data_IF_431377410754
#
_entry.id   IF_431377410754
#
_cell.length_a   1.000
_cell.length_b   1.000
_cell.length_c   1.000
_cell.angle_alpha   90.00
_cell.angle_beta   90.00
_cell.angle_gamma   90.00
#
_symmetry.space_group_name_H-M   'P 1'
#
loop_
_entity.id
_entity.type
_entity.pdbx_description
1 polymer ?
#
# COMPACT_ATOMS: atom_id res chain seq x y z
N UNK A 1 16.44 -11.30 -3.76
CA UNK A 1 15.92 -11.65 -5.07
C UNK A 1 14.75 -13.05 -5.81
N UNK A 2 15.60 -14.07 -4.77
CA UNK A 2 14.93 -15.65 -4.88
C UNK A 2 13.49 -15.16 -4.50
N UNK A 3 13.24 -14.47 -3.14
CA UNK A 3 12.20 -14.63 -2.19
C UNK A 3 10.97 -13.98 -2.94
N UNK A 4 11.61 -12.78 -4.00
CA UNK A 4 10.06 -12.31 -4.82
C UNK A 4 9.21 -13.19 -5.52
N UNK A 5 10.28 -13.53 -6.36
CA UNK A 5 10.19 -14.73 -7.32
C UNK A 5 9.53 -15.84 -6.89
N UNK A 6 9.54 -16.69 -5.72
CA UNK A 6 9.51 -17.93 -5.03
C UNK A 6 8.10 -17.41 -4.71
N UNK A 7 7.37 -16.50 -4.02
CA UNK A 7 6.11 -16.20 -3.58
C UNK A 7 5.37 -15.74 -4.52
N UNK A 8 5.96 -14.93 -5.70
CA UNK A 8 4.80 -15.10 -6.94
C UNK A 8 4.42 -16.75 -7.29
N UNK A 9 5.71 -17.51 -7.36
CA UNK A 9 5.83 -18.86 -8.24
C UNK A 9 4.68 -19.45 -7.45
N UNK A 10 4.70 -19.28 -6.08
CA UNK A 10 3.77 -19.84 -5.08
C UNK A 10 2.04 -19.29 -5.30
N UNK A 11 2.11 -17.83 -5.62
CA UNK A 11 0.71 -17.69 -6.13
C UNK A 11 0.28 -17.98 -7.20
N UNK A 12 0.89 -17.99 -8.00
CA UNK A 12 0.65 -18.48 -9.84
C UNK A 12 0.54 -19.82 -9.47
N UNK A 13 0.71 -20.99 -8.77
CA UNK A 13 0.48 -22.29 -8.88
C UNK A 13 -0.54 -22.34 -7.85
N UNK A 14 -0.72 -21.66 -7.01
CA UNK A 14 -2.09 -22.13 -5.78
C UNK A 14 -3.40 -21.39 -6.31
N UNK A 15 -3.21 -20.06 -6.72
CA UNK A 15 -4.21 -19.08 -6.99
C UNK A 15 -4.15 -19.15 -8.63
N UNK A 16 -4.51 -20.41 -9.85
CA UNK A 16 -4.25 -20.31 -11.04
C UNK A 16 -5.24 -19.51 -11.92
N UNK A 17 -4.74 -18.46 -12.40
CA UNK A 17 -6.62 -17.51 -13.08
C UNK A 17 -7.11 -16.51 -12.10
N UNK A 18 -6.35 -16.04 -11.00
CA UNK A 18 -6.43 -15.07 -9.98
C UNK A 18 -5.36 -14.26 -10.12
N UNK A 19 -5.56 -12.86 -10.30
CA UNK A 19 -4.42 -11.62 -10.31
C UNK A 19 -3.90 -11.92 -8.57
N UNK A 20 -2.92 -11.20 -8.84
CA UNK A 20 -2.21 -10.89 -7.36
C UNK A 20 -1.42 -9.80 -7.35
N UNK A 21 -1.87 -8.53 -6.47
CA UNK A 21 -1.60 -7.54 -6.14
C UNK A 21 -0.75 -7.10 -5.16
N UNK A 22 0.43 -6.89 -5.13
CA UNK A 22 1.12 -7.15 -4.01
C UNK A 22 1.83 -5.41 -3.66
N UNK A 23 1.99 -4.99 -2.16
CA UNK A 23 2.99 -3.55 -1.55
C UNK A 23 3.96 -4.51 -1.39
N UNK A 24 5.01 -3.43 -1.55
CA UNK A 24 6.18 -3.71 -1.12
C UNK A 24 6.44 -3.47 0.40
N UNK A 25 7.01 -4.01 1.66
CA UNK A 25 7.26 -4.14 2.68
C UNK A 25 8.84 -3.90 2.66
N UNK A 26 8.71 -3.51 4.02
CA UNK A 26 10.22 -3.20 4.52
C UNK A 26 11.59 -3.96 4.42
N UNK A 27 11.20 -5.35 4.86
CA UNK A 27 11.80 -6.37 4.75
C UNK A 27 12.25 -7.43 3.28
N UNK A 28 11.95 -6.04 2.23
CA UNK A 28 11.89 -7.13 0.31
C UNK A 28 13.50 -6.39 0.11
N UNK A 29 13.91 -5.26 0.58
CA UNK A 29 15.57 -5.37 0.60
C UNK A 29 16.32 -5.45 1.43
N UNK A 30 17.62 -4.77 0.96
CA UNK A 30 18.92 -5.70 1.82
C UNK A 30 19.54 -4.13 2.05
N UNK A 31 20.21 -3.51 2.99
CA UNK A 31 19.70 -3.76 4.12
C UNK A 31 18.07 -3.62 4.19
N UNK A 32 17.75 -4.64 5.28
CA UNK A 32 16.67 -4.27 5.57
C UNK A 32 15.70 -2.74 6.16
N UNK A 33 14.60 -2.11 6.08
CA UNK A 33 14.25 -0.42 6.18
C UNK A 33 14.82 -0.24 4.98
N UNK A 34 15.98 -0.06 4.45
CA UNK A 34 16.66 0.74 3.90
C UNK A 34 16.38 0.58 2.38
N UNK A 35 15.78 1.53 1.83
CA UNK A 35 15.34 1.95 0.08
C UNK A 35 15.91 3.53 0.29
N UNK A 36 16.97 3.41 -0.51
CA UNK A 36 17.52 4.36 -1.50
C UNK A 36 17.11 4.97 -2.33
N UNK A 37 16.62 6.31 -2.26
CA UNK A 37 15.63 7.17 -3.18
C UNK A 37 16.95 7.84 -4.07
N UNK A 38 16.54 8.27 -5.15
CA UNK A 38 17.49 8.69 -6.50
C UNK A 38 18.39 9.73 -6.01
N UNK A 39 18.10 10.62 -5.29
CA UNK A 39 19.12 11.70 -4.29
C UNK A 39 20.30 10.92 -3.76
N UNK A 40 20.12 9.56 -3.40
CA UNK A 40 21.33 8.92 -3.00
C UNK A 40 21.98 8.17 -4.11
N UNK A 41 23.67 8.16 -3.91
CA UNK A 41 24.19 7.55 -4.75
C UNK A 41 23.34 6.32 -5.36
N UNK A 42 23.91 5.65 -6.52
CA UNK A 42 23.54 5.26 -7.63
C UNK A 42 23.72 3.67 -7.02
N UNK A 43 24.38 2.97 -6.31
CA UNK A 43 24.88 1.75 -5.60
C UNK A 43 23.74 1.51 -4.55
N UNK A 44 22.98 2.64 -3.96
CA UNK A 44 21.84 2.27 -3.34
C UNK A 44 20.75 2.36 -3.61
N UNK A 45 20.34 2.96 -4.55
CA UNK A 45 19.26 2.72 -5.59
C UNK A 45 18.58 1.18 -5.55
N UNK A 46 17.03 1.08 -5.90
CA UNK A 46 16.20 0.14 -5.55
C UNK A 46 16.16 -1.03 -7.39
N UNK A 47 16.69 -0.05 -7.77
CA UNK A 47 16.67 -0.76 -9.42
C UNK A 47 16.74 -2.55 -9.42
N UNK A 48 17.64 -2.95 -8.49
CA UNK A 48 17.55 -4.02 -8.82
C UNK A 48 16.71 -5.40 -8.08
N UNK A 49 16.03 -4.08 -7.45
CA UNK A 49 14.72 -5.23 -6.67
C UNK A 49 13.70 -4.39 -6.99
N UNK A 50 13.03 -3.45 -7.81
CA UNK A 50 12.22 -3.08 -8.52
C UNK A 50 12.23 -3.17 -9.57
N UNK A 51 12.95 -3.51 -10.16
CA UNK A 51 13.39 -4.11 -11.53
C UNK A 51 13.00 -5.96 -11.48
N UNK A 52 13.44 -6.46 -11.04
CA UNK A 52 13.12 -7.78 -10.27
C UNK A 52 11.38 -8.06 -10.09
N UNK A 53 11.15 -6.94 -9.23
CA UNK A 53 9.64 -6.71 -8.96
C UNK A 53 8.41 -6.79 -10.68
N UNK A 54 8.96 -5.67 -11.00
CA UNK A 54 8.47 -5.40 -12.65
C UNK A 54 8.11 -6.88 -13.29
N UNK A 55 9.60 -7.48 -13.26
CA UNK A 55 9.72 -8.96 -14.28
C UNK A 55 8.94 -10.02 -13.78
N UNK A 56 8.39 -10.33 -12.83
CA UNK A 56 8.05 -11.17 -11.87
C UNK A 56 6.62 -10.98 -11.57
N UNK A 57 5.99 -9.69 -11.50
CA UNK A 57 4.54 -9.16 -11.63
C UNK A 57 3.87 -8.99 -12.88
N UNK A 58 4.52 -8.79 -13.87
CA UNK A 58 4.06 -8.25 -15.36
C UNK A 58 2.70 -9.33 -15.59
N UNK A 59 2.76 -10.68 -15.22
CA UNK A 59 1.74 -10.92 -15.32
C UNK A 59 -0.06 -10.28 -14.68
N UNK A 60 0.14 -9.59 -13.63
CA UNK A 60 -0.82 -8.61 -12.85
C UNK A 60 -1.02 -7.39 -12.57
N UNK A 61 0.46 -6.59 -12.77
CA UNK A 61 0.81 -5.26 -12.93
C UNK A 61 0.71 -5.06 -14.59
N UNK A 62 -0.09 -4.02 -14.92
CA UNK A 62 -0.17 -3.43 -16.27
C UNK A 62 1.17 -2.88 -17.00
N UNK A 63 1.13 -3.29 -17.93
CA UNK A 63 2.19 -2.82 -19.17
C UNK A 63 3.09 -1.87 -19.20
N UNK A 64 1.80 -0.35 -18.85
CA UNK A 64 1.78 0.58 -18.58
C UNK A 64 2.66 1.74 -17.40
N UNK A 65 2.69 0.52 -16.61
CA UNK A 65 3.17 0.60 -14.75
C UNK A 65 4.30 0.10 -14.90
N UNK A 66 4.89 -0.40 -15.74
CA UNK A 66 6.24 -1.48 -15.66
C UNK A 66 7.27 -0.20 -15.09
N UNK A 67 7.42 1.23 -15.73
CA UNK A 67 8.32 2.27 -15.48
C UNK A 67 7.85 2.66 -14.03
N UNK A 68 6.68 2.71 -13.80
CA UNK A 68 6.34 3.26 -12.37
C UNK A 68 6.86 2.61 -11.28
N UNK A 69 6.79 1.00 -11.73
CA UNK A 69 6.74 0.20 -10.54
C UNK A 69 8.59 0.34 -10.68
N UNK A 70 9.68 0.39 -11.63
CA UNK A 70 10.97 0.32 -11.66
C UNK A 70 11.20 1.68 -10.68
N UNK A 71 10.65 2.30 -11.15
CA UNK A 71 10.89 3.76 -10.27
C UNK A 71 10.85 4.24 -8.99
N UNK A 72 9.88 3.93 -8.34
CA UNK A 72 9.48 3.66 -6.84
C UNK A 72 8.77 2.80 -6.41
N UNK A 73 8.43 1.66 -6.73
CA UNK A 73 7.84 0.04 -6.66
C UNK A 73 6.25 0.58 -6.31
N UNK A 74 5.82 1.68 -6.83
CA UNK A 74 4.90 1.75 -6.81
C UNK A 74 3.78 1.29 -8.19
N UNK A 75 2.59 1.14 -8.26
CA UNK A 75 1.86 1.06 -9.30
C UNK A 75 -0.08 1.32 -9.04
N UNK A 76 -0.17 1.71 -10.00
CA UNK A 76 -2.55 1.61 -10.03
C UNK A 76 -2.64 0.53 -11.19
N UNK A 77 -3.91 -0.08 -10.66
CA UNK A 77 -4.53 -0.97 -11.53
C UNK A 77 -5.83 -0.80 -11.63
N UNK A 78 -6.66 -0.83 -12.69
CA UNK A 78 -8.02 -0.68 -13.26
C UNK A 78 -8.52 -1.97 -12.36
N UNK A 79 -8.92 -2.11 -11.55
CA UNK A 79 -9.86 -3.46 -11.21
C UNK A 79 -10.83 -3.60 -12.09
N UNK A 80 -11.85 -2.90 -11.98
CA UNK A 80 -13.23 -2.96 -12.81
C UNK A 80 -13.20 -1.36 -13.17
N UNK A 81 -14.15 -1.58 -13.82
CA UNK A 81 -14.65 -0.05 -14.60
C UNK A 81 -15.17 0.75 -13.29
N UNK A 82 -14.48 1.85 -12.63
CA UNK A 82 -15.33 2.73 -11.76
C UNK A 82 -14.55 2.42 -10.38
N UNK A 83 -13.43 1.18 -10.58
CA UNK A 83 -12.31 0.48 -9.47
C UNK A 83 -11.15 0.41 -10.08
N UNK A 84 -10.19 1.31 -8.69
CA UNK A 84 -9.15 1.42 -8.92
C UNK A 84 -8.48 0.28 -7.68
N UNK A 85 -6.70 0.01 -8.04
CA UNK A 85 -6.19 -0.64 -6.88
C UNK A 85 -4.74 0.70 -6.89
N UNK A 86 -4.50 1.46 -5.96
CA UNK A 86 -3.01 1.54 -5.60
C UNK A 86 -2.28 0.92 -4.62
N UNK A 87 -1.01 0.56 -4.99
CA UNK A 87 -0.27 -0.15 -4.81
C UNK A 87 0.62 0.96 -4.15
N UNK A 88 0.70 1.39 -3.14
CA UNK A 88 2.10 2.25 -2.55
C UNK A 88 2.95 1.82 -1.42
N UNK A 89 4.18 2.27 -2.10
CA UNK A 89 5.60 2.32 -1.39
C UNK A 89 5.83 3.04 -0.26
N UNK A 90 5.50 2.61 0.75
CA UNK A 90 5.38 3.62 2.13
C UNK A 90 6.52 3.21 2.81
N UNK A 91 7.39 2.49 2.80
CA UNK A 91 8.77 2.22 2.75
C UNK A 91 9.55 3.62 3.07
N UNK A 92 8.78 4.54 1.70
CA UNK A 92 9.48 5.97 1.87
C UNK A 92 9.09 6.87 2.71
N UNK A 93 8.24 6.78 3.35
CA UNK A 93 7.54 7.21 5.10
C UNK A 93 8.45 6.63 6.53
N UNK A 94 8.96 5.70 6.04
CA UNK A 94 9.40 4.59 7.58
C UNK A 94 10.64 5.54 7.73
N UNK A 95 10.43 5.28 9.30
CA UNK A 95 11.77 6.18 10.01
C UNK A 95 12.64 5.49 10.25
N UNK A 96 12.79 4.21 10.05
CA UNK A 96 13.67 3.11 9.77
C UNK A 96 14.67 3.11 8.47
N UNK A 97 14.15 3.67 7.39
CA UNK A 97 14.54 4.31 6.42
C UNK A 97 15.53 5.07 6.41
N UNK A 98 16.98 4.62 6.93
CA UNK A 98 18.23 5.45 7.21
C UNK A 98 18.64 6.29 5.82
N UNK A 99 18.29 6.31 4.75
CA UNK A 99 18.38 7.34 3.94
C UNK A 99 17.25 8.14 3.82
N UNK A 100 16.75 8.40 4.50
CA UNK A 100 15.67 9.87 4.54
C UNK A 100 16.00 10.59 5.31
N UNK A 101 17.29 10.52 6.32
CA UNK A 101 17.76 11.54 7.11
C UNK A 101 18.34 12.57 6.28
N UNK A 102 18.68 11.78 5.07
CA UNK A 102 19.70 13.03 4.40
C UNK A 102 18.18 14.11 3.69
N UNK A 103 17.41 13.83 3.07
CA UNK A 103 16.32 14.51 2.36
C UNK A 103 14.85 13.44 3.11
N UNK A 104 14.35 13.87 3.70
CA UNK A 104 12.57 13.32 3.74
C UNK A 104 11.60 14.18 2.73
N UNK A 105 11.51 15.28 2.13
CA UNK A 105 10.92 15.74 1.22
C UNK A 105 10.26 14.84 -0.29
N UNK A 106 9.27 14.47 0.32
CA UNK A 106 8.43 13.60 -0.61
C UNK A 106 9.43 12.16 -1.83
N UNK A 107 10.11 11.93 -1.29
CA UNK A 107 11.20 10.79 -1.76
C UNK A 107 10.84 10.12 -2.79
N UNK A 108 11.66 10.58 -4.14
CA UNK A 108 11.02 9.53 -5.47
C UNK A 108 9.45 10.41 -6.10
N UNK A 109 9.48 11.33 -5.61
CA UNK A 109 7.93 11.94 -5.84
C UNK A 109 6.55 11.04 -5.48
N UNK A 110 6.68 10.18 -4.45
CA UNK A 110 5.83 9.14 -4.27
C UNK A 110 4.53 9.18 -3.44
N UNK A 111 4.74 10.29 -2.53
CA UNK A 111 3.35 10.96 -2.05
C UNK A 111 2.47 12.13 -3.44
N UNK A 112 3.48 12.68 -4.01
CA UNK A 112 3.20 13.68 -5.29
C UNK A 112 2.67 12.72 -6.21
N UNK A 113 2.71 11.26 -6.47
CA UNK A 113 2.45 10.35 -7.49
C UNK A 113 1.22 9.98 -7.11
N UNK A 114 0.76 9.49 -5.80
CA UNK A 114 -0.05 9.29 -5.07
C UNK A 114 -1.22 9.71 -4.86
N UNK A 115 -0.87 11.48 -4.93
CA UNK A 115 -2.40 12.68 -4.94
C UNK A 115 -2.34 12.60 -6.41
N UNK A 116 -1.67 12.60 -7.24
CA UNK A 116 -1.90 12.80 -8.80
C UNK A 116 -2.71 11.43 -9.48
N UNK A 117 -2.72 9.96 -8.69
CA UNK A 117 -3.73 9.17 -9.03
C UNK A 117 -4.97 8.89 -8.44
N UNK A 118 -4.93 9.60 -6.85
CA UNK A 118 -6.20 10.06 -6.44
C UNK A 118 -7.33 11.46 -7.00
N UNK A 119 -6.75 11.50 -7.54
CA UNK A 119 -7.06 13.16 -8.38
C UNK A 119 -7.55 12.56 -9.59
N UNK A 120 -6.68 11.92 -10.71
CA UNK A 120 -7.14 11.32 -11.76
C UNK A 120 -8.47 10.00 -11.41
N UNK A 121 -8.38 9.67 -10.19
CA UNK A 121 -9.80 8.99 -9.68
C UNK A 121 -10.90 9.54 -9.48
N UNK A 122 -10.64 10.86 -9.07
CA UNK A 122 -11.54 11.50 -8.06
C UNK A 122 -12.24 12.01 -9.90
N UNK A 123 -11.88 12.77 -10.52
CA UNK A 123 -12.02 13.52 -11.76
C UNK A 123 -12.88 12.57 -13.04
N UNK A 124 -12.56 11.15 -12.68
CA UNK A 124 -12.79 10.05 -13.62
C UNK A 124 -14.24 9.35 -12.48
N UNK A 125 -14.39 9.92 -12.12
CA UNK A 125 -15.25 9.00 -10.57
C UNK A 125 -15.34 7.59 -10.10
N UNK A 126 -13.91 7.42 -10.00
CA UNK A 126 -13.52 5.85 -9.88
C UNK A 126 -13.26 6.09 -8.23
N UNK A 127 -13.78 5.16 -7.71
CA UNK A 127 -13.32 4.69 -6.62
C UNK A 127 -11.62 4.01 -6.17
N UNK A 128 -11.31 3.55 -4.92
CA UNK A 128 -9.96 3.38 -5.26
C UNK A 128 -9.56 2.35 -3.99
N UNK A 129 -9.26 1.64 -3.75
CA UNK A 129 -8.55 0.74 -2.72
C UNK A 129 -7.24 1.19 -3.09
N UNK A 130 -6.48 1.21 -1.77
CA UNK A 130 -5.24 1.51 -1.43
C UNK A 130 -4.63 0.06 -0.96
N UNK A 131 -3.27 -0.53 -1.47
CA UNK A 131 -2.26 -1.66 -0.48
C UNK A 131 -1.13 -0.85 -0.53
N UNK A 132 -0.87 -1.13 0.88
CA UNK A 132 0.77 -0.48 1.32
C UNK A 132 0.85 -1.53 2.35
N UNK A 133 2.22 -0.92 2.91
CA UNK A 133 2.83 -1.97 3.94
C UNK A 133 2.50 -1.34 5.43
N UNK A 134 3.40 -0.68 5.80
CA UNK A 134 2.98 0.18 7.21
C UNK A 134 1.74 0.89 7.83
N UNK A 135 1.07 0.56 8.38
CA UNK A 135 -0.39 0.93 8.38
C UNK A 135 0.29 2.40 9.92
N UNK A 136 0.41 3.56 8.89
CA UNK A 136 0.51 4.54 10.08
C UNK A 136 -0.21 4.45 11.23
N UNK A 137 -0.12 4.88 12.78
CA UNK A 137 -0.16 4.73 13.46
C UNK A 137 0.58 4.59 14.56
N UNK A 138 1.56 3.83 14.84
CA UNK A 138 2.37 3.27 15.65
C UNK A 138 3.81 3.62 16.28
N UNK A 139 3.87 5.22 15.39
CA UNK A 139 5.13 6.15 15.41
C UNK A 139 6.28 6.04 14.57
N UNK A 140 6.63 4.57 13.84
CA UNK A 140 7.47 4.23 12.54
C UNK A 140 7.32 5.33 11.42
N UNK A 141 6.05 5.92 11.19
CA UNK A 141 6.14 6.99 10.08
C UNK A 141 6.66 8.25 10.41
N UNK A 142 7.56 8.52 9.51
CA UNK A 142 7.80 10.09 9.65
C UNK A 142 6.92 11.12 9.40
N UNK A 143 6.45 12.23 10.89
CA UNK A 143 6.22 12.78 10.84
C UNK A 143 5.35 13.79 9.34
N UNK A 144 6.11 14.23 9.27
CA UNK A 144 5.61 14.30 7.59
C UNK A 144 5.26 13.72 6.44
N UNK A 145 5.53 12.63 6.55
CA UNK A 145 5.04 11.70 5.53
C UNK A 145 3.22 11.08 6.11
N UNK A 146 3.35 10.86 7.35
CA UNK A 146 2.17 10.43 7.88
C UNK A 146 0.66 11.82 8.18
N UNK A 147 1.82 12.89 8.65
CA UNK A 147 0.63 14.25 8.25
C UNK A 147 0.27 14.18 6.86
N UNK A 148 1.01 14.11 5.46
CA UNK A 148 0.52 14.61 4.24
C UNK A 148 0.10 13.30 3.75
N UNK A 149 0.35 11.81 4.26
CA UNK A 149 -1.03 10.53 3.56
C UNK A 149 -2.58 11.05 4.47
N UNK A 150 -2.47 11.40 5.82
CA UNK A 150 -3.40 11.92 6.65
C UNK A 150 -4.30 12.72 5.73
N UNK A 151 -3.76 13.50 5.60
CA UNK A 151 -4.22 14.92 4.67
C UNK A 151 -4.87 14.55 3.30
N UNK A 152 -4.12 13.38 3.08
CA UNK A 152 -4.85 13.08 1.13
C UNK A 152 -5.98 12.12 1.41
N UNK A 153 -5.85 11.32 2.75
CA UNK A 153 -6.93 10.40 3.04
C UNK A 153 -8.20 11.12 3.45
N UNK A 154 -8.09 12.19 4.32
CA UNK A 154 -9.56 13.29 4.42
C UNK A 154 -9.77 14.16 3.06
N UNK A 155 -8.77 14.99 2.20
CA UNK A 155 -9.07 14.86 1.05
C UNK A 155 -10.19 13.95 -0.12
N UNK A 156 -9.36 12.77 -0.36
CA UNK A 156 -10.00 12.37 -0.99
C UNK A 156 -10.82 11.49 -0.26
N UNK A 157 -11.60 11.35 1.01
CA UNK A 157 -12.45 10.51 1.44
C UNK A 157 -13.54 9.57 0.95
N UNK A 158 -14.34 10.55 -0.30
CA UNK A 158 -14.96 9.51 -1.00
C UNK A 158 -14.87 9.33 -2.32
N UNK A 159 -13.47 9.45 -2.34
CA UNK A 159 -12.32 8.46 -3.64
C UNK A 159 -12.09 7.45 -2.75
N UNK A 160 -11.22 7.41 -1.39
CA UNK A 160 -10.80 6.35 -1.15
C UNK A 160 -11.70 5.70 -0.52
N UNK A 161 -11.92 4.58 -0.76
CA UNK A 161 -13.12 3.96 -0.20
C UNK A 161 -12.69 2.41 0.88
N UNK A 162 -11.08 2.09 0.22
CA UNK A 162 -11.08 1.01 1.28
C UNK A 162 -9.56 1.35 1.30
N UNK A 163 -8.86 0.60 2.58
CA UNK A 163 -7.35 0.70 2.72
C UNK A 163 -6.56 -1.02 3.19
N UNK A 164 -5.77 -1.39 3.05
CA UNK A 164 -5.69 -2.37 2.99
C UNK A 164 -4.14 -2.38 3.37
N UNK A 165 -3.57 -3.09 4.71
CA UNK A 165 -2.16 -2.75 5.51
C UNK A 165 -1.58 -3.79 5.83
N UNK A 166 -0.49 -4.06 6.35
CA UNK A 166 0.21 -5.17 7.51
C UNK A 166 1.05 -5.11 8.45
N UNK A 167 2.73 -5.45 8.01
CA UNK A 167 4.00 -4.92 8.96
C UNK A 167 3.41 -5.03 10.42
N UNK A 168 2.35 -4.91 11.13
CA UNK A 168 1.99 -5.08 12.45
C UNK A 168 2.04 -6.66 13.02
N UNK A 169 1.91 -7.67 11.94
CA UNK A 169 1.55 -8.98 12.44
C UNK A 169 0.75 -9.17 12.69
N UNK A 170 -0.06 -8.44 13.56
CA UNK A 170 -1.60 -8.49 13.83
C UNK A 170 -3.06 -7.75 13.59
N UNK A 171 -3.96 -8.33 14.07
CA UNK A 171 -5.12 -8.05 13.66
C UNK A 171 -5.23 -6.60 14.49
N UNK A 172 -5.17 -5.41 13.32
CA UNK A 172 -5.44 -3.95 13.99
C UNK A 172 -6.09 -3.10 12.76
N UNK A 173 -6.63 -1.79 13.30
CA UNK A 173 -7.48 -0.76 12.28
C UNK A 173 -6.88 0.32 13.46
N UNK A 174 -6.75 1.46 12.25
CA UNK A 174 -6.71 2.80 12.44
C UNK A 174 -8.00 3.38 11.96
N UNK A 175 -8.76 4.42 12.47
CA UNK A 175 -9.80 4.81 11.88
C UNK A 175 -8.92 6.44 11.39
N UNK A 176 -9.24 6.88 10.71
CA UNK A 176 -8.55 8.63 10.07
C UNK A 176 -10.27 9.47 10.69
N UNK A 177 -9.72 10.10 10.96
CA UNK A 177 -10.57 11.30 11.53
C UNK A 177 -10.66 12.81 11.20
N UNK A 178 -11.90 13.59 10.87
CA UNK A 178 -11.42 14.98 10.06
C UNK A 178 -10.79 15.64 10.55
N UNK A 179 -9.95 15.56 11.83
CA UNK A 179 -9.11 16.75 12.82
C UNK A 179 -8.37 15.37 13.36
N UNK A 180 -7.30 15.48 13.14
CA UNK A 180 -6.02 14.43 13.38
C UNK A 180 -5.52 14.88 15.17
N UNK A 181 -6.19 15.70 15.71
CA UNK A 181 -6.07 16.24 16.96
C UNK A 181 -7.20 15.76 17.73
N UNK A 182 -8.55 15.79 16.99
CA UNK A 182 -9.80 15.71 18.03
C UNK A 182 -10.42 14.25 17.64
N UNK A 183 -10.30 13.38 18.57
CA UNK A 183 -10.95 11.80 18.39
C UNK A 183 -13.20 11.51 18.30
N UNK A 184 -12.88 12.93 18.82
CA UNK A 184 -14.23 13.39 19.01
C UNK A 184 -14.94 13.92 17.41
N UNK A 185 -14.41 13.96 16.61
CA UNK A 185 -14.31 15.06 15.26
C UNK A 185 -15.02 13.63 14.36
N UNK A 186 -15.47 13.78 13.39
CA UNK A 186 -15.81 12.77 12.50
C UNK A 186 -15.12 11.62 11.71
N UNK A 187 -15.38 10.34 11.63
CA UNK A 187 -14.47 9.65 11.29
C UNK A 187 -14.70 10.18 9.39
N UNK A 188 -13.78 9.74 9.08
CA UNK A 188 -13.39 10.15 7.34
C UNK A 188 -13.12 8.62 6.83
N UNK A 189 -12.09 7.60 7.79
CA UNK A 189 -11.59 6.60 6.82
C UNK A 189 -11.24 5.85 7.63
N UNK A 190 -11.00 4.18 7.48
CA UNK A 190 -10.88 3.11 8.07
C UNK A 190 -9.20 2.34 7.32
N UNK A 191 -8.41 2.37 7.93
CA UNK A 191 -7.14 1.37 6.94
C UNK A 191 -7.28 0.24 8.20
N UNK A 192 -7.17 -0.90 7.61
CA UNK A 192 -7.22 -2.37 8.20
C UNK A 192 -5.82 -2.98 7.68
N UNK A 193 -5.45 -3.50 8.73
CA UNK A 193 -4.15 -4.18 9.50
C UNK A 193 -4.21 -6.10 9.26
N UNK A 194 -4.12 -6.19 8.42
CA UNK A 194 -4.21 -7.75 8.45
C UNK A 194 -3.20 -8.40 9.29
N UNK A 195 -3.81 -9.67 10.07
CA UNK A 195 -2.23 -10.67 10.52
C UNK A 195 -1.40 -11.19 9.76
N UNK A 196 -0.31 -11.49 10.12
CA UNK A 196 0.54 -12.01 9.65
C UNK A 196 1.01 -13.58 9.19
N UNK A 197 1.02 -13.85 8.01
CA UNK A 197 1.17 -15.52 8.02
C UNK A 197 2.56 -16.12 8.67
N UNK A 198 3.70 -15.44 9.22
CA UNK A 198 4.35 -16.07 9.92
C UNK A 198 3.62 -16.21 11.61
N UNK A 199 4.80 -16.97 12.42
CA UNK A 199 4.36 -16.87 13.15
C UNK A 199 5.49 -15.67 14.57
N UNK A 200 6.00 -15.26 13.26
CA UNK A 200 7.19 -13.95 14.48
C UNK A 200 6.02 -13.08 14.99
N UNK A 201 6.77 -12.54 16.32
CA UNK A 201 7.24 -13.61 17.14
C UNK A 201 6.79 -14.86 17.79
N UNK A 202 5.79 -14.21 18.37
CA UNK A 202 4.50 -15.04 19.01
C UNK A 202 3.01 -15.00 18.72
N UNK A 203 2.92 -15.00 17.18
CA UNK A 203 1.45 -15.45 16.18
C UNK A 203 1.43 -16.74 16.31
N UNK A 204 -0.24 -16.68 15.69
CA UNK A 204 -0.66 -17.82 15.04
C UNK A 204 -0.98 -17.51 13.62
N UNK A 205 -0.06 -18.38 12.47
CA UNK A 205 -0.43 -17.82 11.26
C UNK A 205 -1.62 -17.70 10.98
N UNK A 206 -1.88 -16.61 10.25
CA UNK A 206 -3.30 -16.53 9.84
C UNK A 206 -3.16 -15.07 8.25
N UNK A 207 -4.49 -15.40 7.96
CA UNK A 207 -4.64 -14.59 6.73
C UNK A 207 -6.36 -13.83 6.99
N UNK A 208 -6.32 -12.92 6.33
CA UNK A 208 -7.72 -12.29 5.78
C UNK A 208 -8.52 -12.38 4.75
N UNK A 209 -9.65 -12.19 4.72
CA UNK A 209 -10.59 -12.48 3.64
C UNK A 209 -11.34 -11.07 3.93
N UNK A 210 -11.29 -9.62 2.78
CA UNK A 210 -12.72 -9.62 2.93
C UNK A 210 -13.57 -9.14 1.88
N UNK A 211 -14.85 -8.54 2.30
CA UNK A 211 -16.31 -9.12 1.50
C UNK A 211 -16.26 -7.09 1.20
N UNK A 212 -16.24 -7.13 -0.03
CA UNK A 212 -16.14 -6.11 -0.85
C UNK A 212 -17.80 -5.89 -1.71
N UNK A 213 -18.18 -4.57 -1.73
CA UNK A 213 -19.40 -4.37 -2.74
C UNK A 213 -18.50 -4.84 -4.02
N UNK A 214 -19.67 -5.38 -4.49
CA UNK A 214 -19.54 -6.43 -5.96
C UNK A 214 -19.20 -5.10 -6.88
N UNK A 215 -18.93 -5.99 -8.51
CA UNK A 215 -18.51 -5.51 -9.68
C UNK A 215 -19.89 -5.16 -10.66
N UNK A 216 -20.56 -4.06 -10.28
CA UNK A 216 -21.97 -3.50 -11.11
C UNK A 216 -21.96 -1.88 -10.87
N UNK A 217 -23.17 -1.45 -11.66
CA UNK A 217 -23.12 -0.36 -12.20
C UNK A 217 -23.84 0.37 -10.90
N UNK A 218 -23.15 1.29 -9.83
CA UNK A 218 -23.30 2.22 -9.21
C UNK A 218 -22.75 2.00 -7.64
N UNK A 219 -21.70 0.62 -7.77
CA UNK A 219 -21.25 -0.24 -6.57
C UNK A 219 -20.35 1.32 -5.73
N UNK A 220 -20.51 0.87 -4.26
CA UNK A 220 -19.79 1.72 -3.49
C UNK A 220 -18.20 1.56 -3.41
N UNK A 221 -18.05 -0.15 -3.75
CA UNK A 221 -16.73 -0.84 -3.62
C UNK A 221 -16.62 -0.82 -2.36
N UNK A 222 -17.35 -0.70 -1.20
CA UNK A 222 -16.90 -0.05 0.23
C UNK A 222 -16.41 -1.98 0.67
N UNK A 223 -15.87 -2.17 1.42
CA UNK A 223 -15.49 -3.26 2.59
C UNK A 223 -15.99 -3.53 3.95
N UNK A 224 -16.71 -3.77 3.68
CA UNK A 224 -17.45 -4.19 5.14
C UNK A 224 -16.81 -5.27 5.96
N UNK A 225 -16.45 -4.96 7.06
CA UNK A 225 -15.69 -5.84 8.23
C UNK A 225 -16.88 -6.38 8.84
N UNK A 226 -17.53 -7.68 8.62
CA UNK A 226 -18.87 -8.18 8.97
C UNK A 226 -17.71 -9.11 10.74
N UNK A 227 -17.95 -8.01 11.59
CA UNK A 227 -17.65 -8.85 12.88
C UNK A 227 -18.86 -9.49 13.46
N UNK A 228 -19.42 -10.79 12.49
CA UNK A 228 -20.45 -11.97 12.80
C UNK A 228 -19.75 -12.34 14.63
N UNK A 229 -20.76 -11.06 15.73
CA UNK A 229 -21.13 -11.94 16.78
C UNK A 229 -22.21 -13.12 16.46
N UNK A 230 -21.73 -14.03 16.72
CA UNK A 230 -22.61 -15.34 17.31
C UNK A 230 -23.70 -14.47 18.55
#
# INVERSE_FOLDING_TARGET
>A
MAKVQNITDVMKKFLPGKPAYFAIGNHEGVPIDNFGPHFTPTKFHMDWLYGKMADEWQDWVPADQKTQVIYNGCYMKQLFPGLRLISLNNAMGDSMNFYLFINQTDPDGTMTWFLEQLEDAERNGDKVHVVAHIPGGGGEALEGWAINYYNAVNRFEDTIVAQFFGHTHSEEYNIVYEDPENAQSRPTGVIYSAPSVTTYSDFFPAYRIYTIDGNYQGSSFVSNLFLKRQ
#
